data_IF_220160574107
#
_entry.id   IF_220160574107
#
_cell.length_a   1.000
_cell.length_b   1.000
_cell.length_c   1.000
_cell.angle_alpha   90.00
_cell.angle_beta   90.00
_cell.angle_gamma   90.00
#
_symmetry.space_group_name_H-M   'P 1'
#
loop_
_entity.id
_entity.type
_entity.pdbx_description
1 polymer ?
#
# COMPACT_ATOMS: atom_id res chain seq x y z
N UNK A 1 -18.66 -24.10 -6.17
CA UNK A 1 -18.34 -22.73 -5.54
C UNK A 1 -17.28 -23.11 -4.41
N UNK A 2 -16.59 -22.15 -4.42
CA UNK A 2 -15.08 -22.14 -3.46
C UNK A 2 -15.47 -22.46 -2.30
N UNK A 3 -15.31 -23.18 -0.98
CA UNK A 3 -15.03 -23.31 0.01
C UNK A 3 -14.46 -22.29 0.68
N UNK A 4 -14.84 -21.69 2.24
CA UNK A 4 -14.27 -20.82 3.19
C UNK A 4 -12.92 -20.74 3.40
N UNK A 5 -12.81 -22.45 3.32
CA UNK A 5 -11.18 -22.67 4.28
C UNK A 5 -10.43 -22.37 2.83
N UNK A 6 -10.51 -22.69 0.93
CA UNK A 6 -9.67 -21.82 -0.12
C UNK A 6 -9.92 -20.55 -0.20
N UNK A 7 -10.64 -19.85 0.40
CA UNK A 7 -10.80 -18.12 0.06
C UNK A 7 -9.97 -17.52 1.45
N UNK A 8 -10.20 -18.20 2.47
CA UNK A 8 -9.17 -18.21 3.58
C UNK A 8 -7.53 -17.89 3.14
N UNK A 9 -7.24 -19.40 2.41
CA UNK A 9 -5.93 -19.84 1.64
C UNK A 9 -5.92 -18.77 0.66
N UNK A 10 -6.41 -18.64 -0.09
CA UNK A 10 -6.01 -16.84 -1.30
C UNK A 10 -5.97 -15.88 -1.26
N UNK A 11 -6.31 -15.82 0.30
CA UNK A 11 -5.67 -13.83 0.90
C UNK A 11 -4.02 -14.45 0.86
N UNK A 12 -3.68 -15.41 1.24
CA UNK A 12 -2.32 -15.10 1.31
C UNK A 12 -1.82 -15.14 1.70
N UNK A 13 -2.35 -15.00 3.44
CA UNK A 13 -1.74 -14.20 4.84
C UNK A 13 -0.63 -14.60 5.54
N UNK A 14 -0.60 -15.96 5.02
CA UNK A 14 0.76 -16.40 5.90
C UNK A 14 2.09 -16.20 5.00
N UNK A 15 2.10 -16.28 3.71
CA UNK A 15 3.35 -16.10 3.03
C UNK A 15 3.29 -14.52 3.05
N UNK A 16 1.88 -13.48 3.35
CA UNK A 16 2.67 -11.82 3.33
C UNK A 16 3.21 -11.87 4.95
N UNK A 17 3.04 -12.61 6.08
CA UNK A 17 3.95 -12.13 7.07
C UNK A 17 4.85 -12.30 7.39
N UNK A 18 5.67 -13.31 6.25
CA UNK A 18 7.28 -13.79 6.13
C UNK A 18 7.94 -12.67 5.21
N UNK A 19 6.86 -11.20 4.55
CA UNK A 19 7.46 -10.35 4.17
C UNK A 19 7.57 -9.10 4.87
N UNK A 20 8.36 -8.60 5.61
CA UNK A 20 8.82 -7.36 6.45
C UNK A 20 7.65 -5.99 6.44
N UNK A 21 7.72 -5.80 4.96
CA UNK A 21 6.85 -4.85 4.39
C UNK A 21 5.67 -4.97 4.46
N UNK A 22 4.70 -6.22 4.25
CA UNK A 22 3.52 -6.96 4.43
C UNK A 22 3.02 -7.01 5.44
N UNK A 23 3.55 -7.67 6.65
CA UNK A 23 3.98 -8.16 7.90
C UNK A 23 2.73 -7.10 9.04
N UNK A 24 2.78 -5.89 8.22
CA UNK A 24 1.94 -4.99 9.46
C UNK A 24 0.48 -4.64 8.99
N UNK A 25 0.30 -5.22 7.49
CA UNK A 25 -1.13 -5.03 6.67
C UNK A 25 -1.26 -6.12 7.24
N UNK A 26 -0.93 -7.63 7.24
CA UNK A 26 -1.23 -8.75 7.29
C UNK A 26 -1.66 -9.13 8.80
N UNK A 27 -0.80 -8.25 9.46
CA UNK A 27 -1.58 -8.54 11.26
C UNK A 27 -2.97 -7.42 11.25
N UNK A 28 -3.19 -6.44 10.49
CA UNK A 28 -3.71 -5.32 10.62
C UNK A 28 -5.45 -6.57 10.41
N UNK A 29 -4.93 -7.18 8.73
CA UNK A 29 -6.22 -7.66 8.12
C UNK A 29 -6.39 -8.97 9.15
N UNK A 30 -5.80 -10.17 9.33
CA UNK A 30 -5.86 -10.65 10.54
C UNK A 30 -6.82 -10.44 11.89
N UNK A 31 -6.41 -9.05 12.43
CA UNK A 31 -7.23 -8.39 13.03
C UNK A 31 -8.75 -8.39 13.35
N UNK A 32 -9.09 -7.59 12.31
CA UNK A 32 -10.21 -7.39 10.82
C UNK A 32 -11.00 -8.85 11.16
N UNK A 33 -10.58 -10.11 10.35
CA UNK A 33 -10.79 -11.01 10.46
C UNK A 33 -11.06 -11.79 11.83
N UNK A 34 -10.49 -11.84 12.74
CA UNK A 34 -10.77 -12.39 14.28
C UNK A 34 -12.23 -11.65 14.61
N UNK A 35 -11.78 -10.32 14.80
CA UNK A 35 -13.30 -9.10 15.30
C UNK A 35 -14.64 -9.79 14.12
N UNK A 36 -14.13 -9.27 13.36
CA UNK A 36 -15.83 -9.89 12.36
C UNK A 36 -16.67 -11.17 11.42
N UNK A 37 -15.15 -11.87 11.50
CA UNK A 37 -15.81 -13.37 10.95
C UNK A 37 -15.48 -14.31 11.71
N UNK A 38 -14.56 -14.64 12.81
CA UNK A 38 -13.91 -15.81 13.29
C UNK A 38 -15.22 -16.43 14.11
N UNK A 39 -16.22 -16.26 14.74
CA UNK A 39 -17.10 -17.28 15.45
C UNK A 39 -18.20 -17.87 14.42
N UNK A 40 -18.12 -17.00 13.27
CA UNK A 40 -19.17 -16.99 12.31
C UNK A 40 -18.63 -18.40 10.97
N UNK A 41 -17.25 -18.59 11.24
CA UNK A 41 -16.48 -19.35 10.45
C UNK A 41 -16.41 -21.08 10.72
N UNK A 42 -16.44 -21.59 9.89
CA UNK A 42 -16.27 -23.02 10.09
C UNK A 42 -14.99 -23.37 11.18
N UNK A 43 -14.99 -24.55 11.63
CA UNK A 43 -14.19 -24.75 12.74
C UNK A 43 -12.54 -24.91 11.87
N UNK A 44 -12.02 -25.46 11.17
CA UNK A 44 -11.04 -25.73 10.17
C UNK A 44 -10.64 -24.19 9.85
N UNK A 45 -11.11 -23.68 9.17
CA UNK A 45 -10.98 -21.94 9.04
C UNK A 45 -10.40 -21.23 10.35
N UNK A 46 -11.31 -21.54 11.43
CA UNK A 46 -10.94 -20.79 12.96
C UNK A 46 -9.30 -21.15 13.35
N UNK A 47 -9.69 -22.69 13.05
CA UNK A 47 -7.90 -23.13 13.39
C UNK A 47 -6.67 -22.42 12.71
N UNK A 48 -6.78 -22.41 11.35
CA UNK A 48 -6.28 -21.95 9.85
C UNK A 48 -5.60 -19.79 10.53
N UNK A 49 -7.04 -19.35 10.76
CA UNK A 49 -6.90 -17.90 11.18
C UNK A 49 -5.96 -18.05 13.02
N UNK A 50 -6.48 -18.85 13.62
CA UNK A 50 -5.77 -19.21 14.82
C UNK A 50 -3.96 -18.94 14.52
N UNK A 51 -3.62 -20.32 13.74
CA UNK A 51 -2.23 -20.57 13.65
C UNK A 51 -1.58 -19.42 12.90
N UNK A 52 -2.05 -19.11 12.07
CA UNK A 52 -1.57 -17.76 11.18
C UNK A 52 -1.62 -16.57 12.83
N UNK A 53 -2.48 -16.32 13.18
CA UNK A 53 -2.52 -15.57 14.35
C UNK A 53 -1.07 -15.48 15.52
N UNK A 54 -1.13 -16.94 15.99
CA UNK A 54 0.28 -17.57 16.49
C UNK A 54 1.51 -17.10 15.79
N UNK A 55 1.39 -17.48 14.96
CA UNK A 55 2.82 -17.45 13.31
C UNK A 55 2.86 -15.91 13.28
N UNK A 56 1.70 -14.80 13.19
CA UNK A 56 2.41 -13.60 13.18
C UNK A 56 3.10 -12.99 14.79
N UNK A 57 2.37 -13.42 16.00
CA UNK A 57 2.98 -13.06 17.17
C UNK A 57 4.33 -13.82 17.13
N UNK A 58 4.82 -14.93 16.86
CA UNK A 58 6.45 -15.46 17.00
C UNK A 58 7.28 -15.20 15.81
N UNK A 59 6.84 -14.43 14.72
CA UNK A 59 7.35 -13.36 14.10
C UNK A 59 7.87 -12.40 14.51
N UNK A 60 7.15 -11.23 15.06
CA UNK A 60 7.47 -10.15 16.03
C UNK A 60 8.99 -9.55 15.88
N UNK A 61 9.72 -10.76 16.80
CA UNK A 61 11.27 -10.31 16.78
C UNK A 61 11.98 -10.21 15.68
N UNK A 62 11.58 -10.62 14.51
CA UNK A 62 12.08 -10.44 13.31
C UNK A 62 11.96 -9.57 12.53
N UNK A 63 10.77 -8.55 12.75
CA UNK A 63 9.85 -7.52 12.11
C UNK A 63 10.13 -6.28 13.51
N UNK A 64 11.41 -5.58 12.52
CA UNK A 64 11.62 -4.18 13.55
C UNK A 64 11.70 -3.17 13.38
N UNK A 65 10.31 -2.67 12.74
CA UNK A 65 9.83 -1.56 12.82
C UNK A 65 8.27 -1.13 14.05
N UNK A 66 8.81 -0.33 14.14
CA UNK A 66 7.35 0.44 15.33
C UNK A 66 5.70 -0.33 14.29
N UNK A 67 5.79 -0.08 13.09
CA UNK A 67 4.42 -0.51 12.88
C UNK A 67 3.92 -1.59 12.73
N UNK A 68 5.41 -2.62 12.74
CA UNK A 68 4.96 -3.79 12.94
C UNK A 68 4.72 -4.15 14.21
N UNK A 69 5.18 -3.33 15.30
CA UNK A 69 4.78 -3.81 16.65
C UNK A 69 3.25 -3.42 16.82
N UNK A 70 3.30 -2.49 16.95
CA UNK A 70 1.66 -1.47 16.77
C UNK A 70 0.66 -2.49 15.70
N UNK A 71 0.92 -2.83 14.88
CA UNK A 71 0.09 -3.93 14.12
C UNK A 71 -0.06 -5.31 14.37
N UNK A 72 0.64 -5.69 15.20
CA UNK A 72 0.58 -7.02 16.52
C UNK A 72 0.52 -7.08 17.63
N UNK A 73 0.51 -5.98 17.47
CA UNK A 73 -0.07 -5.22 19.32
C UNK A 73 -2.20 -5.38 19.20
N UNK A 74 -2.16 -4.77 18.17
CA UNK A 74 -3.58 -4.64 17.29
C UNK A 74 -4.29 -6.03 17.26
N UNK A 75 -3.70 -6.79 16.28
CA UNK A 75 -3.88 -8.22 16.14
C UNK A 75 -4.13 -8.93 17.86
N UNK A 76 -3.13 -8.96 18.80
CA UNK A 76 -2.84 -9.90 20.11
C UNK A 76 -4.61 -9.07 20.71
N UNK A 77 -4.46 -7.92 20.56
CA UNK A 77 -5.75 -7.28 21.31
C UNK A 77 -7.30 -8.21 20.59
N UNK A 78 -7.12 -8.09 19.54
CA UNK A 78 -8.24 -8.96 18.61
C UNK A 78 -8.11 -10.27 18.77
N UNK A 79 -7.17 -10.97 19.21
CA UNK A 79 -7.26 -12.20 19.48
C UNK A 79 -7.52 -12.44 21.48
N UNK A 80 -7.39 -11.59 21.97
CA UNK A 80 -7.40 -11.16 23.52
C UNK A 80 -9.09 -10.99 23.40
N UNK A 81 -9.84 -10.69 22.79
CA UNK A 81 -11.32 -9.95 23.12
C UNK A 81 -12.02 -11.18 22.36
N UNK A 82 -12.07 -11.89 21.07
CA UNK A 82 -12.78 -12.77 20.64
C UNK A 82 -12.52 -14.48 20.79
N UNK A 83 -11.40 -15.03 20.82
CA UNK A 83 -11.02 -15.88 21.02
C UNK A 83 -11.10 -17.14 22.43
N UNK A 84 -11.40 -18.21 22.54
CA UNK A 84 -11.86 -19.43 23.41
C UNK A 84 -10.49 -19.12 24.36
N UNK A 85 -10.87 -19.16 25.81
CA UNK A 85 -10.18 -19.66 26.69
C UNK A 85 -8.24 -19.85 26.34
N UNK A 86 -9.03 -21.04 25.50
CA UNK A 86 -7.62 -21.91 25.97
C UNK A 86 -6.48 -20.94 24.32
N UNK A 87 -7.23 -20.94 23.74
CA UNK A 87 -6.64 -20.10 22.60
C UNK A 87 -6.11 -18.83 22.94
N UNK A 88 -6.87 -17.51 23.72
CA UNK A 88 -6.66 -16.80 24.20
C UNK A 88 -5.46 -16.74 25.13
N UNK A 89 -5.13 -17.88 26.44
CA UNK A 89 -4.12 -17.89 27.05
C UNK A 89 -2.93 -18.37 26.09
N UNK A 90 -2.54 -19.55 25.25
CA UNK A 90 -1.76 -19.34 24.03
C UNK A 90 -1.37 -18.16 23.50
N UNK A 91 -2.14 -17.35 22.75
CA UNK A 91 -1.72 -16.02 22.71
C UNK A 91 -1.30 -15.05 23.56
N UNK A 92 -1.40 -15.10 24.42
CA UNK A 92 -0.93 -13.94 25.59
C UNK A 92 0.13 -14.83 26.20
N UNK A 93 0.69 -15.94 26.45
CA UNK A 93 2.02 -16.17 26.18
C UNK A 93 3.03 -16.13 25.50
N UNK A 94 2.31 -16.59 24.22
CA UNK A 94 3.72 -16.20 22.92
C UNK A 94 3.67 -14.25 22.71
N UNK A 95 2.68 -14.19 23.08
CA UNK A 95 3.04 -12.20 22.87
C UNK A 95 4.26 -11.99 24.09
N UNK A 96 3.73 -12.42 25.18
CA UNK A 96 4.86 -11.89 25.75
C UNK A 96 6.02 -12.41 25.18
N UNK A 97 6.34 -13.55 25.16
CA UNK A 97 7.67 -14.01 24.75
C UNK A 97 8.39 -13.46 23.66
N UNK A 98 7.29 -12.98 22.87
CA UNK A 98 7.56 -12.19 21.70
C UNK A 98 8.08 -10.65 21.83
N UNK A 99 7.16 -9.92 22.56
CA UNK A 99 7.99 -8.74 23.43
C UNK A 99 9.13 -9.35 24.15
N UNK A 100 10.08 -10.13 25.08
CA UNK A 100 10.95 -10.44 25.49
C UNK A 100 11.88 -10.40 25.06
N UNK A 101 11.90 -11.76 23.71
CA UNK A 101 12.74 -11.60 22.42
C UNK A 101 12.89 -10.43 21.94
N UNK A 102 11.49 -9.47 21.31
CA UNK A 102 12.05 -8.35 20.87
C UNK A 102 12.96 -7.45 21.43
N UNK A 103 12.47 -7.01 22.59
CA UNK A 103 13.40 -6.50 23.42
C UNK A 103 14.94 -6.40 23.51
N UNK A 104 15.21 -8.52 23.33
CA UNK A 104 16.27 -8.42 23.85
C UNK A 104 16.86 -8.25 22.28
N UNK A 105 16.22 -8.76 20.94
CA UNK A 105 17.04 -8.31 20.02
C UNK A 105 17.38 -6.51 19.57
N UNK A 106 16.43 -6.04 20.09
CA UNK A 106 16.70 -4.54 20.28
C UNK A 106 18.27 -3.79 20.74
N UNK A 107 18.08 -4.28 21.93
CA UNK A 107 19.59 -4.13 22.89
C UNK A 107 20.67 -4.92 22.30
N UNK A 108 21.14 -5.66 21.66
CA UNK A 108 21.97 -6.52 20.95
C UNK A 108 22.31 -5.46 19.90
N UNK A 109 21.43 -4.82 19.47
CA UNK A 109 21.41 -4.02 18.10
C UNK A 109 22.22 -2.47 18.34
N UNK A 110 21.74 -2.51 19.22
CA UNK A 110 22.39 -0.75 19.54
C UNK A 110 23.62 -0.95 20.02
N UNK A 111 24.13 -2.22 20.38
CA UNK A 111 25.91 -2.03 20.21
C UNK A 111 26.63 -2.05 18.81
N UNK A 112 26.07 -2.37 17.71
CA UNK A 112 26.61 -2.34 16.56
C UNK A 112 26.27 -1.06 15.61
N UNK A 113 25.32 -0.56 15.70
CA UNK A 113 24.85 0.68 14.65
C UNK A 113 25.70 1.77 14.60
N UNK A 114 26.67 1.75 13.82
CA UNK A 114 27.30 2.97 13.30
C UNK A 114 26.19 3.87 11.86
N UNK A 115 26.11 5.14 12.37
CA UNK A 115 25.64 5.48 10.90
C UNK A 115 25.68 5.48 9.68
N UNK A 116 25.46 4.60 8.69
CA UNK A 116 25.73 4.40 7.42
C UNK A 116 24.84 4.70 6.74
N UNK A 117 24.96 5.96 6.43
CA UNK A 117 23.56 6.93 5.69
C UNK A 117 24.46 6.91 4.01
N UNK A 118 23.11 6.23 3.70
CA UNK A 118 23.39 5.80 1.99
C UNK A 118 23.35 7.35 0.97
N UNK A 119 24.43 7.27 0.69
CA UNK A 119 24.21 8.55 -0.68
C UNK A 119 23.18 8.69 -1.19
N UNK A 120 22.65 10.17 -1.78
CA UNK A 120 21.34 10.72 -2.16
C UNK A 120 20.87 9.66 -3.46
N UNK A 121 22.03 9.86 -4.33
CA UNK A 121 22.03 9.44 -5.66
C UNK A 121 21.24 7.24 -5.53
N UNK A 122 22.08 7.28 -4.58
CA UNK A 122 21.53 6.08 -4.28
C UNK A 122 19.92 5.46 -3.74
N UNK A 123 19.84 6.74 -3.07
CA UNK A 123 18.34 6.62 -2.36
C UNK A 123 17.68 6.79 -3.52
N UNK A 124 17.18 7.77 -4.77
CA UNK A 124 16.86 8.00 -5.41
C UNK A 124 16.75 7.09 -6.54
N UNK A 125 17.68 6.24 -6.59
CA UNK A 125 17.27 4.74 -7.76
C UNK A 125 17.02 4.01 -7.28
N UNK A 126 17.09 3.38 -5.90
CA UNK A 126 16.48 2.75 -4.48
C UNK A 126 14.80 3.07 -4.67
N UNK A 127 14.36 4.32 -4.91
CA UNK A 127 12.68 4.78 -4.55
C UNK A 127 12.29 5.13 -6.34
N UNK A 128 13.40 4.63 -7.49
CA UNK A 128 12.44 4.63 -8.31
C UNK A 128 11.71 3.12 -8.85
N UNK A 129 12.07 1.89 -8.05
CA UNK A 129 11.65 0.84 -8.00
C UNK A 129 10.27 0.89 -7.10
N UNK A 130 9.87 2.10 -6.23
CA UNK A 130 8.44 2.02 -5.00
C UNK A 130 7.46 2.16 -5.96
N UNK A 131 6.44 1.18 -5.30
CA UNK A 131 4.87 2.26 -5.97
C UNK A 131 4.25 3.22 -5.16
N UNK A 132 3.80 4.01 -5.49
CA UNK A 132 3.59 5.44 -4.89
C UNK A 132 2.99 5.29 -3.50
N UNK A 133 2.36 4.44 -2.68
CA UNK A 133 2.24 4.95 -1.42
C UNK A 133 3.44 4.34 -0.79
N UNK A 134 4.46 3.94 -1.19
CA UNK A 134 5.87 3.37 -0.58
C UNK A 134 6.55 4.79 -1.20
N UNK A 135 6.72 5.07 -1.90
CA UNK A 135 7.33 6.25 -2.69
C UNK A 135 6.86 7.51 -1.26
N UNK A 136 5.38 7.79 -1.74
CA UNK A 136 4.93 8.65 -0.50
C UNK A 136 5.24 8.56 0.74
N UNK A 137 5.44 7.23 1.20
CA UNK A 137 5.27 6.91 2.41
C UNK A 137 7.67 6.88 2.99
N UNK A 138 7.96 6.75 2.18
CA UNK A 138 9.59 7.21 2.10
C UNK A 138 9.80 8.71 2.50
N UNK A 139 9.02 9.35 1.63
CA UNK A 139 9.04 10.94 2.16
C UNK A 139 8.89 11.15 3.32
N UNK A 140 8.47 10.83 4.31
CA UNK A 140 8.07 11.47 5.50
C UNK A 140 9.35 10.36 7.14
N UNK A 141 10.05 9.87 6.03
CA UNK A 141 11.17 9.39 7.14
C UNK A 141 11.93 9.94 7.75
N UNK A 142 12.54 10.76 7.01
CA UNK A 142 13.60 12.11 7.36
C UNK A 142 13.72 12.86 6.06
N UNK A 143 14.40 14.01 6.47
CA UNK A 143 14.69 14.90 5.54
C UNK A 143 15.37 14.63 4.14
N UNK A 144 17.00 14.23 4.26
CA UNK A 144 17.10 13.25 3.27
C UNK A 144 16.50 12.29 2.77
N UNK A 145 15.84 11.40 3.06
CA UNK A 145 14.71 10.65 2.05
C UNK A 145 13.72 11.23 1.95
N UNK A 146 12.96 12.32 2.41
CA UNK A 146 11.92 13.10 1.83
C UNK A 146 12.58 13.78 0.48
N UNK A 147 14.02 14.07 0.23
CA UNK A 147 14.49 15.05 -0.54
C UNK A 147 14.86 14.21 -1.73
N UNK A 148 15.31 12.84 -1.25
CA UNK A 148 15.17 11.92 -2.44
C UNK A 148 13.99 11.63 -3.03
N UNK A 149 12.80 11.23 -2.52
CA UNK A 149 11.76 11.30 -2.69
C UNK A 149 10.69 12.37 -3.35
N UNK A 150 11.32 13.07 -3.30
CA UNK A 150 10.64 14.66 -4.09
C UNK A 150 11.66 14.80 -5.31
N UNK A 151 12.62 13.76 -5.67
CA UNK A 151 13.02 13.53 -7.23
C UNK A 151 12.19 14.32 -7.92
N UNK A 152 12.49 14.92 -9.26
CA UNK A 152 11.07 15.64 -10.31
C UNK A 152 11.06 14.30 -11.23
N UNK A 153 12.38 13.17 -11.51
CA UNK A 153 12.03 12.51 -12.08
C UNK A 153 11.75 11.22 -11.90
N UNK A 154 11.85 10.72 -10.78
CA UNK A 154 11.18 10.10 -9.74
C UNK A 154 9.42 10.12 -9.97
N UNK A 155 8.77 11.57 -10.16
CA UNK A 155 7.36 11.70 -10.22
C UNK A 155 7.30 11.79 -12.03
N UNK A 156 7.25 12.03 -12.84
CA UNK A 156 7.52 11.94 -14.33
C UNK A 156 7.31 10.34 -14.36
N UNK A 157 8.63 9.26 -13.77
CA UNK A 157 8.18 8.01 -14.24
C UNK A 157 7.38 7.48 -13.44
N UNK A 158 6.60 8.03 -12.60
CA UNK A 158 5.05 7.77 -11.81
C UNK A 158 3.84 8.08 -12.42
N UNK A 159 4.05 9.25 -13.02
CA UNK A 159 2.78 9.90 -14.02
C UNK A 159 3.19 9.23 -14.81
N UNK A 160 3.88 8.67 -15.99
CA UNK A 160 3.61 7.70 -17.19
C UNK A 160 3.36 6.59 -16.56
N UNK A 161 3.24 6.01 -15.55
CA UNK A 161 3.41 4.36 -14.95
C UNK A 161 1.73 4.71 -15.01
N UNK A 162 1.12 5.18 -14.35
CA UNK A 162 -0.08 5.62 -13.66
C UNK A 162 -1.15 6.51 -14.68
N UNK A 163 -0.87 7.38 -15.50
CA UNK A 163 -1.61 7.68 -16.79
C UNK A 163 -1.64 7.57 -17.91
N UNK A 164 -0.40 7.09 -18.10
CA UNK A 164 0.22 6.44 -19.91
C UNK A 164 -0.99 5.42 -20.34
N UNK A 165 -1.87 4.79 -19.14
CA UNK A 165 -2.75 3.93 -19.96
C UNK A 165 -4.38 4.73 -20.11
N UNK A 166 -4.42 6.09 -19.99
CA UNK A 166 -5.51 6.82 -20.47
C UNK A 166 -4.94 7.22 -21.77
N UNK A 167 -5.91 7.37 -22.87
CA UNK A 167 -5.32 7.35 -24.21
C UNK A 167 -5.52 9.13 -24.13
N UNK A 168 -5.04 9.87 -23.50
CA UNK A 168 -4.93 11.64 -23.43
C UNK A 168 -4.05 12.36 -22.76
N UNK A 169 -2.29 11.32 -23.75
CA UNK A 169 -1.20 12.31 -23.25
C UNK A 169 -1.16 13.20 -24.56
N UNK A 170 -1.03 14.36 -24.60
CA UNK A 170 -0.97 15.33 -25.55
C UNK A 170 -2.59 15.53 -26.42
N UNK A 171 -2.94 16.40 -24.83
CA UNK A 171 -3.42 17.72 -25.49
C UNK A 171 -3.31 19.03 -24.56
N UNK A 172 -2.19 19.03 -24.62
CA UNK A 172 -1.30 20.47 -24.21
C UNK A 172 -1.49 21.45 -25.32
N UNK A 173 -2.19 22.04 -25.56
CA UNK A 173 -2.23 23.18 -27.08
C UNK A 173 -1.09 23.28 -26.91
N UNK A 174 -0.61 22.55 -28.39
CA UNK A 174 0.92 23.48 -29.10
C UNK A 174 -0.09 23.38 -30.65
N UNK A 175 -1.21 24.53 -30.80
CA UNK A 175 -1.88 24.73 -31.97
C UNK A 175 -0.92 24.77 -33.43
N UNK A 176 -0.26 24.19 -33.72
CA UNK A 176 0.53 24.44 -34.92
C UNK A 176 -0.59 24.45 -36.10
N UNK A 177 -1.22 25.36 -36.28
CA UNK A 177 -1.73 25.91 -37.94
C UNK A 177 -0.63 26.06 -38.81
N UNK A 178 -0.76 24.95 -39.34
CA UNK A 178 0.23 25.15 -40.49
C UNK A 178 -0.52 26.09 -41.70
N UNK A 179 -0.52 27.19 -41.71
CA UNK A 179 -0.95 27.98 -42.72
C UNK A 179 0.61 28.43 -43.13
N UNK A 180 1.07 27.99 -44.56
CA UNK A 180 2.11 28.80 -45.82
C UNK A 180 1.36 29.58 -45.62
N UNK A 181 2.22 31.05 -45.47
CA UNK A 181 2.40 32.14 -46.51
C UNK A 181 3.70 32.70 -46.38
N UNK A 182 4.37 32.57 -47.58
CA UNK A 182 5.63 33.70 -47.34
C UNK A 182 5.97 34.70 -47.16
N UNK A 183 7.32 35.76 -46.52
CA UNK A 183 8.38 36.44 -46.86
C UNK A 183 7.82 37.73 -46.06
N UNK A 184 8.78 37.90 -44.90
CA UNK A 184 9.79 39.06 -45.63
C UNK A 184 10.49 39.51 -44.02
N UNK A 185 12.17 39.49 -45.04
CA UNK A 185 13.34 39.95 -43.96
C UNK A 185 13.03 40.99 -42.10
N UNK A 186 14.46 40.33 -41.67
CA UNK A 186 15.24 41.35 -40.47
C UNK A 186 14.57 42.14 -39.81
N UNK A 187 14.89 42.04 -38.36
CA UNK A 187 15.19 42.82 -37.21
C UNK A 187 15.75 42.54 -36.12
N UNK A 188 16.87 42.64 -35.93
CA UNK A 188 17.82 42.16 -34.51
C UNK A 188 17.46 42.64 -33.63
N UNK A 189 16.97 42.09 -32.41
CA UNK A 189 17.49 42.14 -31.53
C UNK A 189 16.76 41.38 -30.10
N UNK A 190 18.02 41.01 -29.53
CA UNK A 190 17.93 40.06 -28.10
C UNK A 190 17.15 40.09 -27.15
N UNK A 191 16.55 39.01 -26.62
CA UNK A 191 15.61 39.26 -25.16
C UNK A 191 15.08 37.45 -24.56
N UNK A 192 16.37 37.45 -23.68
CA UNK A 192 16.05 36.32 -22.83
C UNK A 192 15.12 34.64 -23.43
N UNK A 193 16.26 33.61 -23.03
CA UNK A 193 15.82 32.20 -22.80
C UNK A 193 15.02 32.69 -21.87
N UNK A 194 13.27 32.28 -22.22
CA UNK A 194 12.49 31.94 -21.00
C UNK A 194 12.45 30.77 -20.68
N UNK A 195 13.42 29.74 -19.38
CA UNK A 195 13.06 29.11 -19.03
C UNK A 195 11.97 28.61 -18.70
N UNK A 196 11.87 27.61 -19.51
CA UNK A 196 10.11 27.15 -19.44
C UNK A 196 10.47 26.69 -18.49
N UNK A 197 9.30 26.57 -17.49
CA UNK A 197 9.09 26.54 -15.77
C UNK A 197 8.84 24.93 -16.03
N UNK A 198 10.18 24.25 -15.20
CA UNK A 198 10.26 23.39 -14.92
C UNK A 198 9.14 22.40 -14.43
N UNK A 199 8.65 21.96 -14.83
CA UNK A 199 7.46 20.98 -14.67
C UNK A 199 7.17 20.25 -13.30
N UNK A 200 6.61 20.75 -12.44
CA UNK A 200 6.59 20.00 -11.46
C UNK A 200 5.72 18.99 -11.51
N UNK A 201 6.31 17.83 -11.42
CA UNK A 201 5.83 16.27 -12.07
C UNK A 201 5.43 15.66 -10.70
N UNK A 202 5.21 15.98 -9.16
CA UNK A 202 4.72 16.07 -8.09
C UNK A 202 3.61 16.67 -7.83
N UNK A 203 3.87 18.15 -8.12
CA UNK A 203 2.08 18.66 -7.76
C UNK A 203 1.37 18.33 -9.24
N UNK A 204 1.96 17.84 -10.44
CA UNK A 204 1.18 17.50 -11.46
C UNK A 204 0.47 16.44 -11.21
N UNK A 205 1.48 15.29 -10.83
CA UNK A 205 0.52 13.63 -9.77
C UNK A 205 -0.56 14.23 -9.19
N UNK A 206 -0.08 14.83 -8.15
CA UNK A 206 -1.56 14.99 -6.84
C UNK A 206 -2.66 15.65 -7.50
N UNK A 207 -2.53 16.56 -8.03
CA UNK A 207 -3.72 17.31 -9.29
C UNK A 207 -3.99 16.37 -10.20
N UNK A 208 -3.79 15.66 -10.81
CA UNK A 208 -4.17 14.48 -12.05
C UNK A 208 -5.12 13.33 -10.85
N UNK A 209 -4.31 12.98 -9.54
CA UNK A 209 -4.41 12.10 -8.92
C UNK A 209 -5.81 12.21 -7.63
N UNK A 210 -5.79 13.41 -7.32
CA UNK A 210 -6.95 14.12 -6.46
C UNK A 210 -8.26 13.87 -7.89
N UNK A 211 -8.34 14.45 -8.76
CA UNK A 211 -9.36 14.44 -9.75
C UNK A 211 -10.36 13.01 -10.65
N UNK A 212 -8.79 12.02 -9.62
CA UNK A 212 -9.27 10.60 -10.53
C UNK A 212 -9.66 9.60 -9.54
N UNK A 213 -10.36 9.97 -8.75
CA UNK A 213 -11.66 8.71 -7.47
C UNK A 213 -10.24 8.46 -6.60
N UNK A 214 -11.07 9.45 -5.25
CA UNK A 214 -10.24 9.36 -3.95
C UNK A 214 -10.39 7.97 -3.02
N UNK A 215 -10.82 7.20 -3.49
CA UNK A 215 -10.64 4.93 -3.04
C UNK A 215 -10.23 4.38 -2.77
N UNK A 216 -9.51 4.76 -4.62
CA UNK A 216 -8.40 3.28 -5.00
C UNK A 216 -7.20 3.19 -4.14
N UNK A 217 -6.83 4.10 -3.28
CA UNK A 217 -5.21 3.97 -3.22
C UNK A 217 -4.76 3.47 -1.90
N UNK A 218 -6.02 2.83 -1.20
CA UNK A 218 -5.44 2.52 0.75
C UNK A 218 -5.30 1.28 0.98
N UNK A 219 -5.83 0.25 -0.37
CA UNK A 219 -5.99 -1.66 -0.33
C UNK A 219 -4.72 -1.85 -0.86
N UNK A 220 -4.05 -2.80 -0.17
CA UNK A 220 -2.79 -3.56 -1.06
C UNK A 220 -3.77 -4.80 -1.46
N UNK A 221 -4.69 -4.75 -1.58
CA UNK A 221 -6.31 -5.44 -1.99
C UNK A 221 -7.35 -5.36 -2.90
N UNK A 222 -6.74 -6.09 -4.10
CA UNK A 222 -8.24 -5.84 -4.64
C UNK A 222 -8.60 -7.50 -4.96
N UNK A 223 -9.86 -7.45 -5.56
CA UNK A 223 -10.85 -8.53 -6.40
C UNK A 223 -10.20 -8.79 -8.14
N UNK A 224 -9.47 -10.17 -8.07
CA UNK A 224 -9.34 -10.36 -9.44
C UNK A 224 -10.72 -10.43 -10.08
N UNK A 225 -10.84 -10.28 -11.22
CA UNK A 225 -12.35 -11.05 -11.70
C UNK A 225 -12.20 -12.72 -12.57
N UNK A 226 -10.29 -12.47 -12.83
CA UNK A 226 -9.58 -13.71 -13.34
C UNK A 226 -9.60 -14.53 -12.47
N UNK A 227 -8.89 -14.26 -11.13
CA UNK A 227 -8.88 -15.63 -10.04
C UNK A 227 -9.89 -15.79 -9.60
N UNK A 228 -11.15 -14.64 -9.44
CA UNK A 228 -12.24 -15.12 -9.01
C UNK A 228 -12.33 -15.16 -7.24
N UNK A 229 -11.13 -13.92 -6.93
CA UNK A 229 -10.30 -14.04 -5.93
C UNK A 229 -9.47 -12.89 -5.23
N UNK A 230 -9.80 -12.57 -3.91
CA UNK A 230 -8.69 -11.59 -3.19
C UNK A 230 -7.18 -11.61 -3.44
N UNK A 231 -6.92 -11.08 -4.08
CA UNK A 231 -5.67 -11.03 -4.48
C UNK A 231 -4.46 -9.52 -3.66
N UNK A 232 -3.06 -10.17 -3.50
CA UNK A 232 -2.60 -8.79 -3.24
C UNK A 232 -1.97 -8.11 -4.72
N UNK A 233 -2.19 -6.59 -4.40
CA UNK A 233 -1.84 -5.71 -5.74
C UNK A 233 -0.45 -5.53 -5.92
N UNK A 234 0.50 -5.66 -6.98
CA UNK A 234 1.45 -5.30 -6.91
C UNK A 234 1.58 -4.12 -8.05
N UNK A 235 1.35 -2.50 -7.67
CA UNK A 235 1.36 -1.88 -8.43
C UNK A 235 -0.04 -1.42 -9.44
N UNK A 236 -1.28 -2.15 -8.64
CA UNK A 236 -2.71 -2.06 -9.50
C UNK A 236 -2.62 -3.15 -10.24
N UNK A 237 -1.59 -3.95 -10.15
CA UNK A 237 -1.88 -5.55 -10.86
C UNK A 237 -2.20 -6.52 -10.03
N UNK A 238 -2.72 -7.66 -10.45
CA UNK A 238 -2.98 -8.61 -9.60
C UNK A 238 -1.31 -9.63 -9.42
N UNK A 239 -1.19 -9.91 -8.37
CA UNK A 239 0.15 -10.76 -7.72
C UNK A 239 0.06 -12.11 -8.21
N UNK A 240 -0.55 -12.82 -9.07
CA UNK A 240 -0.78 -13.96 -9.55
C UNK A 240 0.02 -14.74 -10.75
N UNK A 241 1.03 -15.23 -10.83
CA UNK A 241 1.30 -15.45 -12.08
C UNK A 241 0.32 -16.24 -13.16
N UNK A 242 -0.50 -16.86 -12.73
CA UNK A 242 -1.53 -16.78 -13.62
C UNK A 242 -2.52 -15.44 -14.48
N UNK A 243 -1.66 -14.30 -13.88
CA UNK A 243 -2.34 -13.14 -14.56
C UNK A 243 -1.11 -12.17 -15.37
N UNK A 244 -0.26 -12.64 -15.36
CA UNK A 244 1.00 -11.89 -16.18
C UNK A 244 1.18 -11.84 -17.36
N UNK A 245 0.09 -12.73 -18.30
CA UNK A 245 1.01 -12.86 -19.95
C UNK A 245 -0.35 -12.09 -20.62
N UNK A 246 -1.32 -12.08 -20.53
CA UNK A 246 -2.45 -11.81 -21.47
C UNK A 246 -3.49 -10.29 -20.90
N UNK A 247 -3.75 -9.27 -21.25
CA UNK A 247 -4.82 -8.86 -21.40
C UNK A 247 -4.75 -6.94 -20.79
N UNK A 248 -4.71 -5.92 -21.38
CA UNK A 248 -4.87 -4.94 -21.34
C UNK A 248 -5.82 -4.45 -20.16
N UNK A 249 -6.81 -5.02 -20.31
CA UNK A 249 -8.22 -4.34 -18.77
C UNK A 249 -8.19 -5.52 -17.65
N UNK A 250 -7.71 -5.47 -16.70
CA UNK A 250 -7.54 -6.06 -15.73
C UNK A 250 -8.08 -5.39 -14.90
N UNK A 251 -9.84 -5.81 -14.79
CA UNK A 251 -10.76 -5.19 -14.16
C UNK A 251 -10.86 -5.85 -12.03
N UNK A 252 -9.66 -4.88 -11.94
CA UNK A 252 -9.55 -5.20 -10.34
C UNK A 252 -10.33 -4.08 -9.67
N UNK A 253 -10.87 -4.62 -8.44
CA UNK A 253 -11.63 -3.91 -8.07
C UNK A 253 -11.16 -3.95 -6.75
N UNK A 254 -10.76 -2.65 -5.83
CA UNK A 254 -9.98 -2.27 -4.83
C UNK A 254 -10.56 -2.49 -3.65
N UNK A 255 -10.27 -3.17 -2.38
CA UNK A 255 -10.83 -3.93 -1.43
C UNK A 255 -10.62 -2.86 -0.21
N UNK A 256 -11.44 -2.62 0.65
CA UNK A 256 -10.93 -2.09 2.10
C UNK A 256 -11.12 -3.42 2.82
N UNK A 257 -10.17 -3.51 3.92
CA UNK A 257 -10.20 -5.10 5.06
C UNK A 257 -11.13 -5.08 5.28
N UNK A 258 -12.29 -3.99 5.81
CA UNK A 258 -14.26 -4.54 5.65
C UNK A 258 -14.78 -5.77 4.50
N UNK A 259 -13.97 -5.26 3.82
CA UNK A 259 -14.44 -6.18 2.20
C UNK A 259 -13.98 -7.22 2.15
N UNK A 260 -12.95 -7.22 2.62
CA UNK A 260 -11.86 -8.87 2.98
C UNK A 260 -12.74 -9.85 4.09
N UNK A 261 -13.22 -9.06 5.12
CA UNK A 261 -14.45 -9.69 5.94
C UNK A 261 -15.29 -10.46 5.40
N UNK A 262 -16.06 -9.75 4.46
CA UNK A 262 -16.97 -9.93 3.66
C UNK A 262 -16.96 -10.76 2.42
N UNK A 263 -15.58 -11.06 2.03
CA UNK A 263 -15.00 -11.42 0.93
C UNK A 263 -15.37 -13.43 1.67
N UNK A 264 -14.92 -13.15 3.07
CA UNK A 264 -14.86 -14.70 3.20
C UNK A 264 -15.93 -15.40 4.31
N UNK A 265 -17.25 -14.05 4.44
CA UNK A 265 -18.66 -14.29 4.85
C UNK A 265 -19.73 -14.73 3.60
N UNK A 266 -19.45 -13.64 2.67
CA UNK A 266 -20.53 -13.93 1.51
C UNK A 266 -19.53 -14.37 0.32
N UNK A 267 -20.86 -14.88 -0.58
CA UNK A 267 -20.36 -15.22 -1.82
C UNK A 267 -19.75 -14.08 -2.99
N UNK A 268 -18.78 -14.53 -3.42
CA UNK A 268 -17.84 -13.75 -4.26
C UNK A 268 -18.59 -12.83 -5.25
N UNK A 269 -19.66 -13.29 -5.65
CA UNK A 269 -20.49 -12.82 -6.95
C UNK A 269 -21.36 -11.82 -5.87
N UNK A 270 -21.51 -11.37 -4.61
CA UNK A 270 -22.02 -10.03 -3.99
C UNK A 270 -21.53 -8.83 -4.00
N UNK A 271 -19.85 -9.09 -4.24
CA UNK A 271 -19.02 -8.37 -4.27
C UNK A 271 -18.76 -7.68 -5.52
N UNK A 272 -19.39 -8.07 -6.60
CA UNK A 272 -19.64 -7.49 -7.93
C UNK A 272 -21.02 -6.88 -8.08
N UNK A 273 -21.52 -7.04 -7.31
CA UNK A 273 -23.37 -6.11 -6.90
C UNK A 273 -23.50 -5.11 -6.16
N UNK A 274 -22.68 -4.82 -5.30
CA UNK A 274 -22.64 -4.13 -4.47
C UNK A 274 -22.87 -2.42 -4.59
N UNK A 275 -23.92 -1.53 -5.33
CA UNK A 275 -24.01 -0.27 -5.03
C UNK A 275 -23.38 0.18 -3.91
N UNK A 276 -22.57 1.46 -4.02
CA UNK A 276 -21.70 2.03 -2.95
C UNK A 276 -22.60 2.99 -2.08
N UNK A 277 -23.25 2.29 -0.53
CA UNK A 277 -23.71 2.66 0.06
C UNK A 277 -22.46 3.05 0.88
N UNK A 278 -22.02 4.48 1.12
CA UNK A 278 -20.59 5.18 1.62
C UNK A 278 -21.48 5.35 3.33
N UNK A 279 -20.86 4.37 4.40
CA UNK A 279 -21.23 5.17 5.52
C UNK A 279 -19.83 4.63 6.59
N UNK A 280 -18.98 5.54 6.55
CA UNK A 280 -17.77 5.06 7.36
C UNK A 280 -17.34 7.03 7.26
N UNK A 281 -17.36 7.24 8.21
CA UNK A 281 -16.43 8.89 8.72
C UNK A 281 -15.63 8.18 8.98
N UNK A 282 -14.55 8.61 8.39
CA UNK A 282 -12.98 9.36 8.82
C UNK A 282 -12.27 10.31 7.82
N UNK A 283 -12.62 11.47 8.18
CA UNK A 283 -12.30 13.00 7.95
C UNK A 283 -11.15 13.07 8.43
N UNK A 284 -10.39 12.45 7.74
CA UNK A 284 -8.60 12.85 8.40
C UNK A 284 -7.86 12.12 6.93
N UNK A 285 -8.21 11.85 6.20
CA UNK A 285 -7.88 10.92 5.02
C UNK A 285 -7.58 11.14 3.78
N UNK A 286 -6.72 12.78 3.65
CA UNK A 286 -6.17 13.05 2.21
C UNK A 286 -5.13 14.04 2.55
N UNK A 287 -5.30 15.26 3.60
CA UNK A 287 -4.45 15.96 3.91
C UNK A 287 -3.34 15.47 4.57
N UNK A 288 -3.24 14.32 5.40
CA UNK A 288 -2.80 13.46 6.25
C UNK A 288 -1.57 12.51 4.92
N UNK A 289 -2.49 12.57 4.06
CA UNK A 289 -0.41 11.57 2.56
C UNK A 289 0.19 12.39 2.35
N UNK A 290 -0.09 14.00 2.49
CA UNK A 290 0.61 14.86 2.37
C UNK A 290 1.52 15.87 3.08
N UNK A 291 0.94 15.65 4.71
CA UNK A 291 1.18 16.36 5.39
C UNK A 291 2.62 15.72 6.21
N UNK A 292 3.52 16.96 6.50
CA UNK A 292 4.24 16.57 7.12
C UNK A 292 4.20 16.41 8.76
N UNK A 293 4.83 15.37 8.88
CA UNK A 293 4.79 15.07 11.04
C UNK A 293 5.41 16.43 11.46
N UNK A 294 4.39 16.99 11.97
CA UNK A 294 4.51 18.56 12.61
C UNK A 294 5.27 17.89 13.94
N UNK A 295 6.27 18.83 14.01
CA UNK A 295 7.51 18.26 15.23
C UNK A 295 6.94 18.19 16.77
N UNK A 296 7.38 17.63 17.27
CA UNK A 296 6.88 17.19 18.71
C UNK A 296 8.46 18.42 19.11
N UNK A 297 8.57 19.36 18.73
CA UNK A 297 9.40 20.04 19.92
C UNK A 297 9.11 19.62 21.59
N UNK A 298 10.94 19.18 21.87
CA UNK A 298 10.77 18.68 23.20
C UNK A 298 10.47 20.07 24.30
#
# INVERSE_FOLDING_TARGET
>A
MSNSTERYQKLGLKEALTRIHRYPIACKELSFIIRGAYSKLPKNVQSLIFQDSLAAIRLLPEMQTSSAVSAAHLLFQSAEAVLPKHKKNLAITEYKQAKVALKRHCKARQEEQGSVQLPQDVLVHIFSFLELQSLVSVGRVCWSWNLAASDNHLWQLQYAKYFSNSDNCLKTKVQQSGRVIEDKKNTLLEGSVASQPSVDWRETFKGAYIGNSLKKLTSNRGFCGHCNAVVWLNNLKCSNECCGLKFKNQQIKLLSPCQVVKYLLDDPLSLSSSSDSDSESDEESISSLWAYPKHLHV
#
